data_IF_357662900911
#
_entry.id   IF_357662900911
#
_cell.length_a   1.000
_cell.length_b   1.000
_cell.length_c   1.000
_cell.angle_alpha   90.00
_cell.angle_beta   90.00
_cell.angle_gamma   90.00
#
_symmetry.space_group_name_H-M   'P 1'
#
loop_
_entity.id
_entity.type
_entity.pdbx_description
1 polymer ?
#
# COMPACT_ATOMS: atom_id res chain seq x y z
N UNK A 1 9.22 1.21 16.12
CA UNK A 1 8.31 2.07 16.30
C UNK A 1 8.57 3.55 16.07
N UNK A 2 8.16 4.03 15.68
CA UNK A 2 8.38 5.87 15.40
C UNK A 2 7.62 6.08 16.78
N UNK A 3 8.46 6.68 17.67
CA UNK A 3 7.56 7.38 19.05
C UNK A 3 6.51 8.34 18.59
N UNK A 4 5.02 7.61 18.82
CA UNK A 4 4.18 8.69 17.82
C UNK A 4 4.18 10.65 18.74
N UNK A 5 5.28 10.55 20.01
CA UNK A 5 5.84 11.54 20.78
C UNK A 5 5.99 12.54 20.20
N UNK A 6 7.00 12.24 18.99
CA UNK A 6 7.93 13.10 18.77
C UNK A 6 7.83 13.61 17.31
N UNK A 7 6.64 12.93 16.58
CA UNK A 7 6.15 13.18 15.29
C UNK A 7 5.85 14.71 15.64
N UNK A 8 6.41 16.03 14.36
CA UNK A 8 5.99 17.24 13.97
C UNK A 8 4.74 17.53 13.59
N UNK A 9 3.69 17.39 14.07
CA UNK A 9 2.48 17.48 13.17
C UNK A 9 2.17 18.63 12.18
N UNK A 10 3.02 20.03 12.64
CA UNK A 10 2.66 21.29 12.20
C UNK A 10 2.93 21.04 10.56
N UNK A 11 3.18 20.55 9.58
CA UNK A 11 3.19 20.03 8.77
C UNK A 11 2.07 20.21 7.74
N UNK A 12 1.55 19.19 9.06
CA UNK A 12 -0.17 18.83 8.24
C UNK A 12 -0.89 19.31 8.90
N UNK A 13 -1.21 20.32 9.99
CA UNK A 13 -1.63 21.39 10.51
C UNK A 13 -1.73 22.67 9.21
N UNK A 14 -0.65 22.82 8.64
CA UNK A 14 -0.20 23.52 7.50
C UNK A 14 -1.01 23.04 5.91
N UNK A 15 -0.92 21.91 6.06
CA UNK A 15 -1.19 21.28 4.36
C UNK A 15 -2.51 21.52 4.80
N UNK A 16 -3.31 20.99 6.05
CA UNK A 16 -4.66 21.14 6.02
C UNK A 16 -5.43 23.02 5.77
N UNK A 17 -5.03 23.58 6.29
CA UNK A 17 -5.21 25.08 6.52
C UNK A 17 -4.73 25.65 4.83
N UNK A 18 -3.84 25.02 4.37
CA UNK A 18 -3.90 25.21 2.60
C UNK A 18 -4.70 24.42 1.94
N UNK A 19 -5.21 23.62 1.95
CA UNK A 19 -6.17 22.10 1.42
C UNK A 19 -7.70 23.27 1.42
N UNK A 20 -8.09 24.16 2.48
CA UNK A 20 -9.10 24.88 2.53
C UNK A 20 -8.75 26.41 2.26
N UNK A 21 -7.88 27.04 1.70
CA UNK A 21 -8.31 27.80 1.10
C UNK A 21 -7.87 27.73 -0.57
N UNK A 22 -7.36 26.38 -0.75
CA UNK A 22 -6.98 26.08 -2.57
C UNK A 22 -8.57 25.78 -2.92
N UNK A 23 -9.32 25.23 -1.96
CA UNK A 23 -10.12 24.19 -2.16
C UNK A 23 -11.50 24.65 -1.54
N UNK A 24 -12.21 25.94 -1.90
CA UNK A 24 -12.92 26.60 -0.87
C UNK A 24 -14.56 26.50 -0.52
N UNK A 25 -14.98 25.83 -1.95
CA UNK A 25 -16.35 25.40 -2.01
C UNK A 25 -16.25 23.56 -1.30
N UNK A 26 -15.62 22.88 -1.59
CA UNK A 26 -15.19 21.75 -0.97
C UNK A 26 -15.59 21.89 0.57
N UNK A 27 -14.96 22.66 1.05
CA UNK A 27 -14.74 22.95 2.74
C UNK A 27 -16.28 23.59 3.07
N UNK A 28 -16.63 24.59 2.02
CA UNK A 28 -17.77 25.26 2.72
C UNK A 28 -19.27 24.67 2.48
N UNK A 29 -19.15 23.48 1.73
CA UNK A 29 -20.29 22.91 1.48
C UNK A 29 -20.14 21.41 2.00
N UNK A 30 -18.91 20.93 2.67
CA UNK A 30 -18.87 19.56 3.39
C UNK A 30 -18.48 19.58 4.57
N UNK A 31 -18.99 19.01 5.79
CA UNK A 31 -18.99 18.88 7.15
C UNK A 31 -17.30 17.94 7.05
N UNK A 32 -16.78 18.85 8.04
CA UNK A 32 -15.51 18.48 8.24
C UNK A 32 -15.16 17.86 9.55
N UNK A 33 -14.66 16.84 9.54
CA UNK A 33 -14.22 16.23 10.44
C UNK A 33 -13.02 16.01 10.83
N UNK A 34 -11.90 16.29 11.79
CA UNK A 34 -10.74 16.06 12.07
C UNK A 34 -10.53 14.77 13.09
N UNK A 35 -9.90 13.60 12.71
CA UNK A 35 -10.15 12.30 13.03
C UNK A 35 -8.41 12.00 13.76
N UNK A 36 -8.23 12.71 14.77
CA UNK A 36 -6.53 13.18 15.13
C UNK A 36 -6.19 14.15 14.25
N UNK A 37 -5.24 13.34 13.79
CA UNK A 37 -4.67 14.10 12.21
C UNK A 37 -4.87 14.05 10.98
N UNK A 38 -5.93 13.02 10.73
CA UNK A 38 -6.22 12.57 9.90
C UNK A 38 -7.71 13.62 9.54
N UNK A 39 -8.45 13.45 8.03
CA UNK A 39 -9.12 14.27 7.59
C UNK A 39 -10.53 13.81 7.21
N UNK A 40 -11.87 13.93 7.11
CA UNK A 40 -13.12 13.24 6.65
C UNK A 40 -13.93 14.64 6.64
N UNK A 41 -14.03 14.85 4.83
CA UNK A 41 -14.87 15.50 4.51
C UNK A 41 -16.17 14.68 4.14
N UNK A 42 -17.49 15.54 4.25
CA UNK A 42 -18.62 14.87 4.16
C UNK A 42 -19.75 15.48 3.45
N UNK A 43 -19.73 15.31 1.92
CA UNK A 43 -20.34 16.16 1.54
C UNK A 43 -22.11 14.96 1.06
N UNK A 44 -22.70 15.38 1.59
CA UNK A 44 -24.29 14.88 2.01
C UNK A 44 -24.90 15.47 0.61
N UNK A 45 -25.27 14.06 0.04
CA UNK A 45 -25.96 13.62 -1.05
C UNK A 45 -27.43 14.12 -0.80
N UNK A 46 -28.21 14.48 -1.87
CA UNK A 46 -29.97 14.57 -1.67
C UNK A 46 -30.69 12.95 -1.78
N UNK A 47 -30.15 12.07 -1.70
CA UNK A 47 -30.56 10.99 -1.52
C UNK A 47 -30.13 9.92 -0.03
N UNK A 48 -30.67 10.28 0.96
CA UNK A 48 -29.64 9.35 2.11
C UNK A 48 -29.79 7.87 2.28
N UNK A 49 -30.71 7.13 1.22
CA UNK A 49 -31.01 6.02 1.08
C UNK A 49 -29.77 5.34 0.70
N UNK A 50 -29.33 6.16 -0.32
CA UNK A 50 -27.89 5.15 -0.92
C UNK A 50 -27.05 5.66 -0.26
N UNK A 51 -26.29 4.69 -0.24
CA UNK A 51 -24.95 3.82 0.45
C UNK A 51 -23.62 5.28 0.12
N UNK A 52 -23.21 5.90 1.11
CA UNK A 52 -22.41 6.52 0.43
C UNK A 52 -21.09 5.67 -0.53
N UNK A 53 -20.02 6.40 -1.12
CA UNK A 53 -19.18 6.31 -1.98
C UNK A 53 -17.92 7.25 -1.21
N UNK A 54 -16.35 6.77 -1.05
CA UNK A 54 -15.56 7.22 -0.32
C UNK A 54 -14.70 7.39 -1.78
N UNK A 55 -13.97 8.65 -1.47
CA UNK A 55 -12.44 8.95 -2.30
C UNK A 55 -11.31 9.12 -1.40
N UNK A 56 -10.48 7.81 -1.09
CA UNK A 56 -9.21 7.93 -0.14
C UNK A 56 -7.72 8.73 -0.85
N UNK A 57 -7.05 9.12 0.55
CA UNK A 57 -5.61 9.32 0.04
C UNK A 57 -4.91 9.50 1.18
N UNK A 58 -3.63 10.10 1.61
CA UNK A 58 -2.71 10.15 2.52
C UNK A 58 -2.03 11.39 2.01
N UNK A 59 -1.70 11.72 3.12
CA UNK A 59 -0.85 13.13 3.39
C UNK A 59 0.42 13.20 4.06
N UNK A 60 0.80 12.06 4.25
CA UNK A 60 1.95 11.68 4.36
C UNK A 60 2.95 11.11 3.51
N UNK A 61 4.39 10.54 4.21
CA UNK A 61 5.68 10.29 2.70
C UNK A 61 6.51 9.25 3.46
N UNK A 62 6.95 8.61 2.98
CA UNK A 62 8.13 8.24 3.07
C UNK A 62 9.12 8.67 3.10
N UNK A 63 10.22 8.46 4.10
CA UNK A 63 11.43 9.15 4.28
C UNK A 63 12.03 8.91 3.49
N UNK A 64 12.99 9.97 3.05
CA UNK A 64 14.18 9.94 2.36
C UNK A 64 15.67 9.23 2.80
N UNK A 65 16.10 8.57 2.43
CA UNK A 65 17.25 7.32 2.59
C UNK A 65 18.30 8.08 3.18
N UNK A 66 18.53 8.06 4.63
CA UNK A 66 19.83 9.31 5.16
C UNK A 66 21.16 8.68 4.47
N UNK A 67 21.78 9.73 3.40
CA UNK A 67 22.82 9.68 2.58
C UNK A 67 22.51 9.49 1.26
N UNK A 68 21.14 9.79 0.96
CA UNK A 68 21.01 10.01 -0.29
C UNK A 68 20.35 11.03 -0.83
N UNK A 69 20.05 12.11 0.32
CA UNK A 69 19.67 13.36 -0.39
C UNK A 69 20.51 13.86 -1.53
N UNK A 70 21.92 13.96 -1.04
CA UNK A 70 22.38 14.25 -2.69
C UNK A 70 22.62 13.47 -4.36
N UNK A 71 21.64 12.76 -4.72
CA UNK A 71 21.61 11.63 -5.51
C UNK A 71 19.77 12.44 -6.12
N UNK A 72 19.25 13.30 -5.59
CA UNK A 72 17.94 13.93 -5.82
C UNK A 72 18.31 14.75 -6.76
N UNK A 73 17.80 15.51 -7.89
CA UNK A 73 18.21 16.56 -8.96
C UNK A 73 17.86 17.64 -7.95
N UNK A 74 16.25 17.70 -7.38
CA UNK A 74 16.48 19.18 -6.38
C UNK A 74 15.94 18.28 -5.14
N UNK A 75 15.87 19.68 -3.96
CA UNK A 75 15.42 18.74 -2.71
C UNK A 75 14.09 18.01 -2.23
N UNK A 76 14.22 17.36 -1.97
CA UNK A 76 13.10 16.29 -1.91
C UNK A 76 11.77 16.21 -1.40
N UNK A 77 12.06 17.87 -0.29
CA UNK A 77 10.77 18.69 0.19
C UNK A 77 10.79 19.87 -1.01
N UNK A 78 11.05 20.44 -1.19
CA UNK A 78 11.39 21.69 -2.08
C UNK A 78 9.85 22.16 -2.89
N UNK A 79 9.58 21.20 -3.28
CA UNK A 79 8.11 21.54 -4.35
C UNK A 79 8.44 22.48 -5.11
N UNK A 80 9.70 21.33 -5.88
CA UNK A 80 10.18 22.23 -7.37
C UNK A 80 9.41 21.80 -8.66
N UNK A 81 9.32 23.03 -8.74
CA UNK A 81 8.09 22.76 -10.55
C UNK A 81 8.72 23.42 -12.00
N UNK A 82 8.89 22.44 -12.80
CA UNK A 82 9.57 23.60 -14.39
C UNK A 82 8.76 22.66 -15.11
N UNK A 83 9.01 23.20 -16.16
CA UNK A 83 8.17 23.09 -17.65
C UNK A 83 7.41 21.35 -18.13
N UNK A 84 8.15 20.23 -17.35
CA UNK A 84 7.60 19.43 -17.63
C UNK A 84 7.55 18.38 -15.95
N UNK A 85 7.99 18.71 -15.08
CA UNK A 85 8.16 17.87 -13.85
C UNK A 85 7.45 18.55 -12.70
N UNK A 86 6.71 18.14 -11.65
CA UNK A 86 6.67 18.64 -10.30
C UNK A 86 7.64 17.55 -9.41
N UNK A 87 8.53 18.19 -9.06
CA UNK A 87 9.88 17.46 -8.11
C UNK A 87 9.39 17.15 -6.55
N UNK A 88 9.64 16.12 -6.08
CA UNK A 88 9.03 15.94 -4.34
C UNK A 88 8.83 14.85 -4.26
N UNK A 89 9.22 14.83 -2.89
CA UNK A 89 9.00 13.03 -2.23
C UNK A 89 7.47 13.30 -1.83
N UNK A 90 6.62 12.39 -2.45
CA UNK A 90 4.97 12.40 -1.66
C UNK A 90 4.66 13.65 -3.28
N UNK A 91 5.00 13.68 -4.44
CA UNK A 91 4.32 14.39 -5.53
C UNK A 91 3.46 13.40 -6.03
N UNK A 92 4.13 11.84 -6.21
CA UNK A 92 3.29 10.87 -7.24
C UNK A 92 2.50 9.76 -5.99
N UNK A 93 3.02 9.64 -4.66
CA UNK A 93 2.66 8.91 -3.69
C UNK A 93 2.34 9.87 -2.18
N UNK A 94 0.95 10.22 -2.23
CA UNK A 94 0.31 10.32 -3.08
C UNK A 94 -0.72 11.89 -3.01
N UNK A 95 0.24 12.84 -2.54
CA UNK A 95 -0.41 14.00 -3.02
C UNK A 95 -0.65 14.84 -4.22
N UNK A 96 -0.10 13.92 -5.45
CA UNK A 96 -1.56 14.36 -6.91
C UNK A 96 -2.46 14.02 -6.74
N UNK A 97 -3.21 12.51 -6.46
CA UNK A 97 -4.47 11.64 -5.98
C UNK A 97 -4.95 12.79 -4.90
N UNK A 98 -4.63 13.10 -3.86
CA UNK A 98 -5.26 14.36 -2.87
C UNK A 98 -5.74 15.11 -3.92
N UNK A 99 -4.78 16.15 -4.34
CA UNK A 99 -4.89 17.35 -4.80
C UNK A 99 -5.74 17.04 -6.12
N UNK A 100 -5.66 15.90 -7.15
CA UNK A 100 -6.78 15.44 -8.13
C UNK A 100 -8.26 15.67 -7.45
N UNK A 101 -8.29 14.79 -6.18
CA UNK A 101 -9.54 14.42 -5.90
C UNK A 101 -10.49 15.67 -5.16
N UNK A 102 -9.74 16.75 -4.85
CA UNK A 102 -10.17 17.52 -4.68
C UNK A 102 -10.44 18.84 -5.93
N UNK A 103 -9.74 18.80 -6.80
CA UNK A 103 -9.97 19.59 -7.76
C UNK A 103 -10.96 19.10 -8.52
N UNK A 104 -11.46 17.97 -8.66
CA UNK A 104 -12.14 17.19 -9.38
C UNK A 104 -13.71 17.82 -8.64
N UNK A 105 -13.73 18.13 -7.53
CA UNK A 105 -14.92 17.96 -6.44
C UNK A 105 -14.85 19.34 -6.53
N UNK A 106 -14.03 20.31 -5.99
CA UNK A 106 -14.30 21.50 -6.15
C UNK A 106 -14.36 22.66 -7.68
N UNK A 107 -14.08 21.70 -9.35
CA UNK A 107 -14.80 21.89 -10.24
C UNK A 107 -16.14 21.74 -10.25
N UNK A 108 -16.78 20.44 -9.73
CA UNK A 108 -17.74 19.77 -10.20
C UNK A 108 -18.97 20.84 -9.58
N UNK A 109 -18.72 20.73 -8.30
CA UNK A 109 -19.32 22.64 -7.19
C UNK A 109 -19.79 23.74 -7.66
N UNK A 110 -18.19 24.08 -8.15
CA UNK A 110 -18.09 25.64 -9.33
C UNK A 110 -19.34 25.11 -10.29
N UNK A 111 -19.43 24.32 -10.72
CA UNK A 111 -20.27 24.07 -12.09
C UNK A 111 -21.86 23.63 -11.99
N UNK A 112 -22.27 23.62 -10.62
CA UNK A 112 -23.32 23.41 -9.94
C UNK A 112 -23.74 21.79 -10.08
N UNK A 113 -23.03 21.51 -9.77
CA UNK A 113 -22.96 19.25 -9.84
C UNK A 113 -23.64 19.49 -8.33
N UNK A 114 -24.76 18.48 -8.49
CA UNK A 114 -25.73 18.18 -7.70
C UNK A 114 -25.87 16.58 -8.24
N UNK A 115 -25.69 15.91 -6.70
CA UNK A 115 -25.55 14.80 -6.29
C UNK A 115 -26.64 14.12 -5.48
N UNK A 116 -26.85 12.48 -5.66
CA UNK A 116 -27.87 11.90 -5.01
C UNK A 116 -27.24 11.27 -3.73
N UNK A 117 -25.89 10.71 -3.87
CA UNK A 117 -25.23 9.95 -3.05
C UNK A 117 -24.39 10.80 -2.25
N UNK A 118 -24.26 10.49 -0.74
CA UNK A 118 -23.05 11.09 0.15
C UNK A 118 -21.84 11.02 -0.61
N UNK A 119 -20.45 11.67 -0.66
CA UNK A 119 -19.13 11.65 -1.11
C UNK A 119 -18.89 11.80 0.40
N UNK A 120 -17.51 10.84 0.47
CA UNK A 120 -16.59 11.11 1.78
C UNK A 120 -15.27 11.31 1.21
N UNK A 121 -14.82 12.45 1.44
CA UNK A 121 -13.34 12.61 0.98
C UNK A 121 -12.77 12.11 2.69
N UNK A 122 -11.44 11.18 1.82
CA UNK A 122 -10.70 10.60 3.29
C UNK A 122 -9.18 10.74 3.38
N UNK A 123 -9.18 11.91 4.07
CA UNK A 123 -7.55 12.02 3.84
C UNK A 123 -6.48 11.13 4.94
N UNK A 124 -5.83 10.40 4.92
CA UNK A 124 -5.16 9.71 5.91
C UNK A 124 -3.80 10.27 6.45
N UNK A 125 -2.79 10.72 7.75
CA UNK A 125 -2.43 11.19 8.30
C UNK A 125 -1.01 10.00 8.23
N UNK A 126 -0.95 8.64 8.15
CA UNK A 126 0.05 7.83 8.24
C UNK A 126 0.19 6.35 7.60
N UNK A 127 -0.19 6.49 6.03
CA UNK A 127 -0.35 5.57 5.72
C UNK A 127 0.70 4.46 6.15
N UNK A 128 1.97 5.38 5.36
CA UNK A 128 3.70 5.01 4.80
C UNK A 128 4.43 4.36 6.30
N UNK A 129 3.71 4.53 7.55
CA UNK A 129 3.94 3.73 8.95
C UNK A 129 3.03 3.40 9.75
N UNK A 130 2.46 4.17 9.89
CA UNK A 130 1.24 2.92 11.21
C UNK A 130 -0.37 2.50 10.62
N UNK A 131 -0.27 3.34 9.58
CA UNK A 131 -1.69 2.86 9.08
C UNK A 131 -3.27 3.17 9.99
N UNK A 132 -2.86 4.39 11.21
CA UNK A 132 -3.68 4.13 12.08
C UNK A 132 -4.54 5.28 11.76
N UNK A 133 -4.61 6.49 10.79
CA UNK A 133 -5.18 7.36 10.45
C UNK A 133 -6.46 6.83 9.83
N UNK A 134 -6.48 5.71 8.44
CA UNK A 134 -7.38 5.31 7.98
C UNK A 134 -8.08 4.48 8.12
N UNK A 135 -7.45 3.41 9.79
CA UNK A 135 -8.11 2.52 10.72
C UNK A 135 -8.91 3.76 11.80
N UNK A 136 -8.36 4.81 12.22
CA UNK A 136 -9.26 5.82 13.22
C UNK A 136 -10.40 6.14 12.18
N UNK A 137 -10.44 6.30 10.89
CA UNK A 137 -11.79 6.67 9.72
C UNK A 137 -13.32 5.82 9.90
N UNK A 138 -12.41 4.57 9.81
CA UNK A 138 -12.55 3.23 9.70
C UNK A 138 -13.73 2.99 10.93
N UNK A 139 -13.26 3.32 12.11
CA UNK A 139 -14.03 3.24 13.22
C UNK A 139 -15.26 4.14 13.77
N UNK A 140 -14.82 5.59 13.28
CA UNK A 140 -16.11 6.61 12.94
C UNK A 140 -17.12 6.24 12.38
N UNK A 141 -16.75 5.93 11.43
CA UNK A 141 -17.39 5.56 9.91
C UNK A 141 -18.76 4.20 10.80
N UNK A 142 -18.18 3.05 11.62
CA UNK A 142 -18.28 1.99 12.06
C UNK A 142 -19.42 2.48 13.10
N UNK A 143 -18.78 3.26 13.98
CA UNK A 143 -20.21 3.98 14.97
C UNK A 143 -20.88 5.15 14.95
N UNK A 144 -20.72 5.03 13.57
CA UNK A 144 -21.50 6.10 12.75
C UNK A 144 -22.87 5.06 12.16
N UNK A 145 -22.56 3.95 11.98
CA UNK A 145 -23.62 2.90 10.98
C UNK A 145 -23.51 3.16 9.74
N UNK A 146 -22.28 3.92 9.11
CA UNK A 146 -21.96 4.32 7.44
C UNK A 146 -21.50 2.57 6.62
N UNK A 147 -21.82 2.46 5.95
CA UNK A 147 -21.67 1.18 4.97
C UNK A 147 -21.56 2.34 3.68
N UNK A 148 -20.06 1.89 2.86
CA UNK A 148 -20.13 2.13 1.57
C UNK A 148 -20.67 1.53 0.63
N UNK A 149 -20.99 1.99 -0.25
CA UNK A 149 -21.13 1.35 -1.80
C UNK A 149 -19.76 0.80 -2.37
N UNK A 150 -18.79 1.62 -2.21
CA UNK A 150 -17.47 1.46 -2.60
C UNK A 150 -16.84 2.48 -2.10
N UNK A 151 -15.04 2.68 -1.90
CA UNK A 151 -14.29 3.28 -1.45
C UNK A 151 -13.05 2.69 -2.77
N UNK A 152 -12.78 4.49 -3.27
CA UNK A 152 -11.43 4.17 -3.78
C UNK A 152 -10.32 4.78 -3.91
N UNK A 153 -9.62 4.00 -3.57
CA UNK A 153 -8.19 4.93 -2.95
C UNK A 153 -6.95 4.52 -3.90
N UNK A 154 -5.81 4.93 -4.08
CA UNK A 154 -4.53 4.95 -4.56
C UNK A 154 -4.22 3.26 -5.05
N UNK A 155 -3.39 3.00 -6.11
CA UNK A 155 -3.35 2.02 -6.94
C UNK A 155 -2.59 2.28 -8.31
N UNK A 156 -2.14 1.13 -8.80
CA UNK A 156 -1.55 0.95 -10.20
C UNK A 156 -2.78 1.55 -11.13
N UNK A 157 -3.10 2.43 -10.96
CA UNK A 157 -3.66 3.49 -12.39
C UNK A 157 -2.94 3.96 -13.56
N UNK A 158 -1.86 2.77 -13.57
CA UNK A 158 -1.16 3.26 -15.27
C UNK A 158 -1.91 2.62 -16.41
N UNK A 159 -2.00 4.04 -17.50
CA UNK A 159 -2.76 3.06 -18.68
C UNK A 159 -1.30 2.55 -19.08
N UNK A 160 -1.30 1.11 -19.32
CA UNK A 160 -0.48 -0.26 -19.65
C UNK A 160 -0.68 -0.47 -21.13
N UNK A 161 0.31 -0.62 -21.95
CA UNK A 161 0.01 -2.01 -23.00
C UNK A 161 -0.44 -2.98 -22.41
N UNK A 162 -1.39 -4.02 -23.52
CA UNK A 162 -2.19 -4.85 -23.28
C UNK A 162 -1.02 -5.83 -23.21
N UNK A 163 0.13 -5.77 -24.37
CA UNK A 163 1.22 -6.61 -24.34
C UNK A 163 2.22 -6.82 -23.46
N UNK A 164 2.19 -5.99 -22.09
CA UNK A 164 2.38 -6.24 -20.94
C UNK A 164 2.05 -7.18 -20.31
N UNK A 165 0.87 -7.54 -20.92
CA UNK A 165 0.32 -8.69 -20.23
C UNK A 165 0.25 -10.27 -20.84
N UNK A 166 0.76 -9.73 -22.47
CA UNK A 166 0.77 -10.85 -23.52
C UNK A 166 -0.62 -11.34 -23.91
N UNK A 167 -1.72 -9.33 -23.88
CA UNK A 167 -2.96 -10.12 -24.74
C UNK A 167 -3.18 -9.27 -25.99
N UNK A 168 -2.04 -8.88 -26.31
CA UNK A 168 -2.03 -8.03 -28.05
C UNK A 168 -1.85 -6.38 -28.15
N UNK A 169 -1.94 -6.19 -28.97
CA UNK A 169 -1.94 -4.55 -29.17
C UNK A 169 -3.12 -4.00 -28.50
N UNK A 170 -3.16 -2.85 -28.04
CA UNK A 170 -3.64 -2.15 -27.47
C UNK A 170 -3.47 -1.08 -26.02
N UNK A 171 -4.27 -0.14 -25.51
CA UNK A 171 -4.02 0.22 -24.51
C UNK A 171 -4.74 0.11 -23.09
N UNK A 172 -4.99 -0.90 -21.50
CA UNK A 172 -5.86 -0.81 -20.86
C UNK A 172 -5.79 0.16 -19.84
N UNK A 173 -6.54 0.93 -19.05
CA UNK A 173 -6.63 1.25 -17.50
C UNK A 173 -6.66 0.19 -16.66
N UNK A 174 -5.53 0.24 -16.07
CA UNK A 174 -5.69 -1.12 -14.64
C UNK A 174 -6.18 -0.63 -13.72
N UNK A 175 -6.81 -1.32 -12.60
CA UNK A 175 -7.18 -0.95 -11.61
C UNK A 175 -7.55 -2.11 -10.23
N UNK A 176 -6.31 -1.75 -9.55
CA UNK A 176 -6.80 -2.61 -8.45
C UNK A 176 -7.68 -3.04 -7.67
N UNK A 177 -9.00 -4.07 -7.73
CA UNK A 177 -10.04 -4.21 -6.84
C UNK A 177 -9.91 -5.29 -5.98
N UNK A 178 -8.10 -5.40 -5.24
CA UNK A 178 -7.82 -5.43 -4.02
C UNK A 178 -6.52 -6.22 -3.65
N UNK A 179 -6.28 -5.62 -2.59
CA UNK A 179 -5.16 -5.97 -1.90
C UNK A 179 -4.33 -7.36 -1.49
N UNK A 180 -3.50 -7.95 -1.45
CA UNK A 180 -2.99 -9.16 -0.63
C UNK A 180 -2.66 -8.81 0.56
N UNK A 181 -3.10 -9.63 1.57
CA UNK A 181 -3.05 -9.68 2.46
C UNK A 181 -1.38 -9.55 3.18
N UNK A 182 -1.40 -8.21 4.07
CA UNK A 182 0.64 -7.93 4.74
C UNK A 182 0.83 -8.55 5.89
N UNK A 183 1.99 -9.31 6.01
CA UNK A 183 2.10 -9.49 7.32
C UNK A 183 3.80 -9.70 7.61
N UNK A 184 4.17 -8.95 8.29
CA UNK A 184 6.00 -9.38 8.89
C UNK A 184 6.32 -10.72 9.98
N UNK A 185 6.90 -11.71 9.23
CA UNK A 185 7.27 -12.32 10.52
C UNK A 185 9.05 -12.03 10.47
N UNK A 186 8.55 -11.41 11.85
CA UNK A 186 10.32 -11.37 13.34
C UNK A 186 11.31 -13.03 13.16
N UNK A 187 12.01 -13.47 12.93
CA UNK A 187 12.70 -14.02 13.30
C UNK A 187 13.75 -13.61 14.33
N UNK A 188 14.00 -14.20 15.33
CA UNK A 188 14.86 -13.86 16.30
C UNK A 188 15.95 -15.22 16.90
N UNK A 189 17.48 -14.99 16.69
CA UNK A 189 17.90 -16.25 17.20
C UNK A 189 19.20 -15.78 18.52
N UNK A 190 19.11 -16.29 19.24
CA UNK A 190 20.12 -15.92 20.39
C UNK A 190 21.19 -17.47 20.16
N UNK A 191 22.38 -16.91 20.70
CA UNK A 191 23.29 -18.37 20.93
C UNK A 191 24.50 -17.54 22.22
N UNK A 192 25.31 -18.13 22.78
CA UNK A 192 26.25 -18.63 23.88
C UNK A 192 27.31 -16.77 23.21
N UNK A 193 27.64 -17.35 21.73
CA UNK A 193 28.90 -16.20 21.09
C UNK A 193 29.96 -17.24 21.80
N UNK A 194 31.22 -16.47 21.88
CA UNK A 194 32.64 -17.01 21.65
C UNK A 194 33.31 -17.18 20.94
N UNK A 195 34.49 -17.95 20.87
CA UNK A 195 35.89 -17.79 19.56
C UNK A 195 35.21 -18.97 18.90
N UNK A 196 35.65 -18.39 17.51
CA UNK A 196 34.66 -19.17 15.83
C UNK A 196 35.67 -20.83 15.78
N UNK A 197 36.57 -20.59 16.67
CA UNK A 197 37.51 -21.69 17.06
C UNK A 197 36.76 -22.79 17.61
N UNK A 198 35.85 -22.90 18.21
CA UNK A 198 34.84 -23.81 19.06
C UNK A 198 33.54 -23.22 19.17
N UNK A 199 32.88 -23.82 17.98
CA UNK A 199 31.18 -23.22 17.69
C UNK A 199 30.29 -24.57 18.40
N UNK A 200 30.74 -25.08 19.76
CA UNK A 200 29.53 -25.78 20.00
C UNK A 200 28.77 -25.46 20.54
N UNK A 201 27.48 -26.07 20.28
CA UNK A 201 25.74 -25.48 19.84
C UNK A 201 25.65 -25.06 18.94
N UNK A 202 26.43 -24.46 17.62
CA UNK A 202 25.88 -23.64 16.74
C UNK A 202 26.41 -22.17 17.29
N UNK A 203 25.61 -21.65 15.52
CA UNK A 203 25.84 -19.82 16.12
C UNK A 203 24.30 -19.44 15.91
N UNK A 204 24.19 -18.12 16.55
CA UNK A 204 23.13 -17.53 16.14
C UNK A 204 22.99 -16.87 14.57
N UNK A 205 23.94 -17.00 13.86
CA UNK A 205 23.61 -16.75 12.04
C UNK A 205 23.40 -18.04 11.93
N UNK A 206 23.98 -19.60 12.16
CA UNK A 206 23.75 -20.62 11.44
C UNK A 206 22.15 -20.70 11.69
N UNK A 207 21.60 -20.50 12.52
CA UNK A 207 20.61 -20.86 13.28
C UNK A 207 19.12 -20.05 12.36
N UNK A 208 19.89 -18.80 12.31
CA UNK A 208 19.16 -17.98 11.62
C UNK A 208 18.45 -18.34 10.25
N UNK A 209 19.88 -18.49 9.74
CA UNK A 209 19.88 -18.94 8.26
C UNK A 209 19.40 -19.67 7.83
N UNK A 210 18.91 -21.14 8.55
CA UNK A 210 18.44 -22.26 8.73
C UNK A 210 16.74 -22.04 8.73
N UNK A 211 16.74 -20.44 9.54
CA UNK A 211 15.40 -20.68 9.73
C UNK A 211 14.36 -20.08 8.39
N UNK A 212 15.56 -19.00 8.17
CA UNK A 212 15.18 -18.24 6.71
C UNK A 212 14.89 -19.00 5.80
N UNK A 213 16.19 -19.79 5.27
CA UNK A 213 15.94 -21.02 4.29
C UNK A 213 14.51 -21.97 4.33
N UNK A 214 14.11 -22.15 5.45
CA UNK A 214 13.24 -23.00 5.62
C UNK A 214 11.64 -22.19 5.58
N UNK A 215 11.45 -21.22 5.94
CA UNK A 215 10.48 -20.17 5.16
C UNK A 215 10.52 -20.29 4.11
N UNK A 216 11.38 -19.77 3.36
CA UNK A 216 11.55 -19.28 1.97
C UNK A 216 11.05 -20.96 0.97
N UNK A 217 11.86 -21.47 1.70
CA UNK A 217 11.06 -23.22 1.39
C UNK A 217 9.86 -23.84 1.44
N UNK A 218 8.77 -22.85 1.84
CA UNK A 218 7.23 -23.37 2.07
C UNK A 218 7.23 -23.09 0.63
N UNK A 219 6.08 -24.36 -0.22
CA UNK A 219 5.49 -24.21 -1.11
C UNK A 219 3.63 -23.85 -0.44
N UNK A 220 3.29 -22.56 -1.20
CA UNK A 220 2.43 -21.96 -0.55
C UNK A 220 1.39 -22.30 -1.89
N UNK A 221 -0.15 -23.30 -1.40
CA UNK A 221 -0.79 -23.56 -2.45
C UNK A 221 -1.13 -22.41 -3.63
N UNK A 222 -0.95 -22.25 -5.05
CA UNK A 222 -1.30 -21.47 -5.70
C UNK A 222 -2.69 -21.87 -6.09
N UNK A 223 -3.54 -20.91 -6.80
CA UNK A 223 -4.52 -20.89 -7.71
C UNK A 223 -5.06 -19.81 -7.76
N UNK A 224 -6.07 -19.75 -8.94
CA UNK A 224 -6.92 -18.75 -9.61
C UNK A 224 -7.61 -18.34 -8.82
N UNK A 225 -7.79 -16.76 -8.23
CA UNK A 225 -8.96 -16.28 -7.48
C UNK A 225 -9.71 -15.93 -8.60
N UNK A 226 -11.19 -15.58 -7.63
CA UNK A 226 -12.51 -15.39 -8.80
C UNK A 226 -11.96 -13.78 -8.94
N UNK A 227 -11.19 -12.46 -8.82
CA UNK A 227 -10.53 -11.85 -8.92
C UNK A 227 -9.94 -12.09 -10.53
N UNK A 228 -8.65 -12.60 -10.37
CA UNK A 228 -7.58 -13.33 -10.98
C UNK A 228 -8.70 -14.12 -12.40
N UNK A 229 -9.51 -14.72 -12.41
CA UNK A 229 -10.36 -15.25 -13.19
C UNK A 229 -11.20 -13.99 -13.97
N UNK A 230 -11.62 -12.88 -13.52
CA UNK A 230 -12.02 -11.58 -14.17
C UNK A 230 -10.90 -10.88 -14.71
N UNK A 231 -9.66 -10.93 -14.12
CA UNK A 231 -8.75 -10.40 -15.13
C UNK A 231 -8.04 -10.78 -16.50
N UNK A 232 -8.43 -12.46 -16.43
CA UNK A 232 -7.30 -13.02 -17.69
C UNK A 232 -8.68 -13.10 -18.47
N UNK A 233 -9.92 -13.10 -18.18
CA UNK A 233 -10.67 -12.72 -19.44
C UNK A 233 -11.08 -11.51 -19.55
N UNK A 234 -10.97 -10.47 -18.97
CA UNK A 234 -10.74 -9.29 -19.40
C UNK A 234 -10.14 -8.81 -20.21
N UNK A 235 -8.53 -9.80 -20.25
CA UNK A 235 -7.15 -9.10 -21.18
C UNK A 235 -7.48 -10.54 -22.43
N UNK A 236 -8.39 -10.77 -22.55
CA UNK A 236 -8.39 -12.05 -23.78
C UNK A 236 -7.35 -13.28 -23.33
N UNK A 237 -7.20 -13.42 -22.32
CA UNK A 237 -5.63 -14.17 -22.18
C UNK A 237 -6.36 -15.94 -22.22
N UNK A 238 -7.78 -16.59 -21.39
CA UNK A 238 -8.35 -17.17 -21.30
C UNK A 238 -10.06 -17.04 -21.15
N UNK A 239 -10.42 -18.27 -21.99
CA UNK A 239 -11.98 -17.76 -21.15
C UNK A 239 -12.73 -18.07 -20.26
N UNK A 240 -13.90 -17.56 -19.64
CA UNK A 240 -13.88 -18.36 -18.44
C UNK A 240 -14.66 -20.08 -18.33
N UNK A 241 -14.67 -20.43 -19.34
CA UNK A 241 -14.78 -22.16 -19.57
C UNK A 241 -13.49 -22.54 -19.65
N UNK A 242 -12.44 -21.81 -20.01
CA UNK A 242 -11.06 -22.24 -19.84
C UNK A 242 -10.79 -22.40 -18.62
N UNK A 243 -11.12 -21.43 -18.18
CA UNK A 243 -10.51 -21.45 -16.67
C UNK A 243 -11.04 -22.53 -15.85
N UNK A 244 -12.45 -22.91 -15.96
CA UNK A 244 -12.89 -23.60 -14.92
C UNK A 244 -12.77 -25.09 -15.30
N UNK A 245 -12.20 -25.60 -16.93
CA UNK A 245 -11.61 -26.97 -17.25
C UNK A 245 -10.25 -26.57 -16.94
N UNK A 246 -9.66 -26.32 -16.93
CA UNK A 246 -8.11 -26.21 -16.85
C UNK A 246 -7.34 -25.50 -16.06
N UNK A 247 -7.71 -25.18 -14.36
CA UNK A 247 -7.26 -24.03 -13.63
C UNK A 247 -6.07 -24.69 -13.33
N UNK A 248 -5.49 -25.84 -12.82
CA UNK A 248 -3.88 -26.09 -12.45
C UNK A 248 -3.26 -26.01 -13.78
N UNK A 249 -3.15 -26.07 -15.31
CA UNK A 249 -2.61 -25.38 -16.07
C UNK A 249 -2.26 -23.89 -16.33
N UNK A 250 -3.60 -23.38 -15.96
CA UNK A 250 -3.64 -21.80 -16.13
C UNK A 250 -2.59 -21.75 -14.81
N UNK A 251 -2.99 -22.11 -13.67
CA UNK A 251 -1.99 -21.89 -12.81
C UNK A 251 -0.44 -21.87 -12.55
N UNK A 252 -0.05 -22.90 -13.69
CA UNK A 252 1.11 -23.15 -14.01
C UNK A 252 1.68 -21.99 -14.96
N UNK A 253 1.12 -21.88 -15.83
CA UNK A 253 1.35 -20.55 -16.40
C UNK A 253 1.52 -19.53 -16.15
N UNK A 254 0.33 -18.97 -15.05
CA UNK A 254 0.77 -17.86 -14.28
C UNK A 254 2.40 -17.39 -13.63
N UNK A 255 2.02 -19.19 -13.18
CA UNK A 255 3.37 -19.09 -11.98
C UNK A 255 4.86 -18.80 -12.83
N UNK A 256 4.66 -18.97 -14.09
CA UNK A 256 5.54 -19.00 -15.34
C UNK A 256 6.00 -17.25 -15.47
N UNK A 257 4.65 -16.67 -15.52
CA UNK A 257 4.83 -15.12 -15.59
C UNK A 257 5.42 -14.58 -14.49
N UNK A 258 6.33 -13.56 -14.83
CA UNK A 258 6.75 -12.49 -13.74
C UNK A 258 5.47 -11.42 -13.32
N UNK A 259 4.85 -11.41 -14.26
CA UNK A 259 3.30 -10.24 -14.22
C UNK A 259 2.48 -11.16 -13.24
N UNK A 260 2.04 -11.94 -13.63
CA UNK A 260 1.01 -12.84 -12.43
C UNK A 260 1.36 -14.08 -11.70
N UNK A 261 2.85 -14.35 -11.42
CA UNK A 261 3.16 -15.19 -10.69
C UNK A 261 2.27 -14.79 -9.06
N UNK A 262 2.38 -13.33 -8.71
CA UNK A 262 2.82 -12.56 -7.40
C UNK A 262 0.70 -12.63 -7.22
N UNK A 263 0.00 -13.44 -8.40
CA UNK A 263 -1.67 -12.98 -8.07
C UNK A 263 -1.49 -14.69 -7.70
N UNK A 264 -1.22 -15.33 -8.15
CA UNK A 264 -1.78 -16.65 -7.32
C UNK A 264 -1.40 -17.52 -6.84
N UNK A 265 -0.31 -16.74 -5.87
CA UNK A 265 0.21 -17.84 -4.70
C UNK A 265 0.46 -16.35 -3.61
N UNK A 266 0.70 -17.13 -2.63
CA UNK A 266 1.19 -16.20 -1.15
C UNK A 266 3.14 -16.02 -1.46
N UNK A 267 3.28 -15.08 -1.26
CA UNK A 267 4.76 -14.66 -1.55
C UNK A 267 5.31 -14.21 -0.38
N UNK A 268 6.53 -14.22 0.31
CA UNK A 268 7.55 -14.15 0.98
C UNK A 268 8.68 -13.78 0.60
N UNK A 269 8.93 -12.58 1.50
CA UNK A 269 10.85 -12.08 1.14
C UNK A 269 11.53 -12.11 2.73
N UNK A 270 12.73 -12.38 2.82
CA UNK A 270 13.43 -11.90 3.41
C UNK A 270 13.74 -10.38 2.95
N UNK A 271 13.23 -9.38 3.94
CA UNK A 271 13.63 -7.99 3.94
C UNK A 271 14.81 -7.56 4.33
N UNK A 272 14.78 -7.57 5.54
CA UNK A 272 16.10 -7.03 6.49
C UNK A 272 16.67 -8.18 7.40
N UNK A 273 18.27 -7.91 7.93
CA UNK A 273 18.87 -8.52 8.98
C UNK A 273 19.54 -7.61 9.40
N UNK A 274 19.80 -8.23 10.91
CA UNK A 274 20.67 -7.59 11.61
C UNK A 274 21.09 -8.71 12.90
N UNK A 275 22.06 -7.80 13.54
CA UNK A 275 22.85 -8.58 14.44
C UNK A 275 24.76 -8.84 13.23
N UNK A 276 25.31 -9.84 14.11
CA UNK A 276 26.49 -10.26 13.88
C UNK A 276 27.38 -10.59 15.10
N UNK A 277 28.90 -9.96 14.15
CA UNK A 277 30.05 -9.95 15.34
C UNK A 277 31.02 -9.15 14.38
N UNK A 278 31.60 -8.08 15.69
CA UNK A 278 32.65 -7.14 15.07
C UNK A 278 34.36 -7.68 14.73
N UNK A 279 34.35 -8.58 15.17
CA UNK A 279 35.19 -9.59 14.42
C UNK A 279 34.84 -11.18 14.08
N UNK A 280 36.10 -11.25 13.02
CA UNK A 280 36.25 -12.50 11.94
C UNK A 280 36.15 -13.79 12.92
N UNK A 281 36.25 -13.38 14.11
CA UNK A 281 36.49 -14.82 15.12
C UNK A 281 36.15 -14.70 16.22
N UNK A 282 35.13 -14.22 16.34
CA UNK A 282 33.99 -14.34 17.50
C UNK A 282 31.97 -14.61 16.85
N UNK A 283 31.88 -15.54 17.24
CA UNK A 283 30.56 -16.07 16.70
C UNK A 283 29.48 -14.74 17.42
N UNK A 284 28.61 -14.49 16.90
CA UNK A 284 27.25 -13.87 17.21
C UNK A 284 26.40 -14.40 17.78
N UNK A 285 25.97 -13.50 19.24
CA UNK A 285 25.15 -13.98 20.24
C UNK A 285 23.56 -13.87 19.69
N UNK A 286 23.27 -12.48 19.12
CA UNK A 286 21.93 -12.38 19.12
C UNK A 286 21.87 -11.40 17.34
N UNK A 287 20.62 -12.34 16.63
CA UNK A 287 20.71 -11.70 14.87
C UNK A 287 18.98 -11.54 14.83
N UNK A 288 18.46 -11.36 14.17
CA UNK A 288 17.28 -11.05 13.76
C UNK A 288 17.00 -11.12 12.32
N UNK A 289 16.29 -11.29 11.50
CA UNK A 289 15.59 -11.08 10.57
C UNK A 289 14.38 -10.90 10.27
N UNK A 290 13.61 -10.18 9.51
CA UNK A 290 12.43 -9.64 9.02
C UNK A 290 12.08 -10.74 7.55
N UNK A 291 10.59 -11.43 7.59
CA UNK A 291 9.93 -11.70 6.77
C UNK A 291 8.80 -11.36 6.04
N UNK A 292 8.90 -10.60 4.96
CA UNK A 292 7.49 -9.96 4.55
C UNK A 292 6.88 -10.84 3.86
N UNK A 293 5.57 -11.08 4.31
CA UNK A 293 4.33 -11.99 3.37
C UNK A 293 3.21 -11.05 2.70
N UNK A 294 3.15 -11.36 1.62
CA UNK A 294 1.93 -10.91 0.56
C UNK A 294 0.99 -11.77 0.51
N UNK A 295 0.39 -12.04 1.17
CA UNK A 295 -0.77 -13.23 1.45
C UNK A 295 -2.19 -13.33 0.55
N UNK A 296 -2.20 -14.04 -0.54
CA UNK A 296 -3.27 -15.01 -1.46
C UNK A 296 -4.67 -14.53 -0.75
N UNK A 297 -5.54 -14.04 -0.92
CA UNK A 297 -6.91 -14.29 -1.02
C UNK A 297 -7.27 -14.89 -0.01
N UNK A 298 -8.23 -14.93 1.36
CA UNK A 298 -8.60 -16.11 2.40
C UNK A 298 -7.16 -16.73 2.63
N UNK A 299 -6.01 -16.61 2.43
CA UNK A 299 -5.33 -16.93 3.51
C UNK A 299 -4.95 -16.05 4.66
N UNK A 300 -4.73 -16.14 6.16
CA UNK A 300 -4.80 -15.51 7.57
C UNK A 300 -3.42 -15.86 7.82
N UNK A 301 -3.29 -15.30 8.94
CA UNK A 301 -2.20 -15.34 10.02
C UNK A 301 -2.19 -16.39 11.34
N UNK A 302 -3.38 -16.64 11.40
CA UNK A 302 -3.39 -17.70 12.08
C UNK A 302 -3.88 -19.42 11.82
#
# INVERSE_FOLDING_TARGET
SMDAEAVDWQPFDDLRAYMQQAWPRVFAAGEVDLIDHSLLVTLSGSDPDLKPIMLMGHMDVVPVVPGTEADWTHDPFSGHVDDTYIWGRGAIDMKDQVAGILEAVEYALAHGWEHERTLLLAFGQDEETTQYGAGAIGRVLEERGIELEYLIDEGDYRIVSDAEYGAGEGWLMHADLAEKGYADIVLKTKSEGGHSSNPYGGTSLEMLSRAITAICDIEWPPRVTDLLAAQLVELGLYTADEIAANGDAIVCDCLASKKLYPLVTTTCAPTQIEGGSTGANVMPQDMWANINFRMLEGTSVA
#
